data_IF_449775804052
#
_entry.id   IF_449775804052
#
_cell.length_a   1.000
_cell.length_b   1.000
_cell.length_c   1.000
_cell.angle_alpha   90.00
_cell.angle_beta   90.00
_cell.angle_gamma   90.00
#
_symmetry.space_group_name_H-M   'P 1'
#
loop_
_entity.id
_entity.type
_entity.pdbx_description
1 polymer ?
#
# COMPACT_ATOMS: atom_id res chain seq x y z
N UNK A 1 18.63 -13.18 2.44
CA UNK A 1 17.66 -13.18 1.85
C UNK A 1 18.50 -13.97 -0.07
N UNK A 2 18.64 -15.02 -0.18
CA UNK A 2 19.23 -14.84 -1.72
C UNK A 2 18.04 -14.54 -2.95
N UNK A 3 19.03 -13.98 -4.08
CA UNK A 3 18.23 -12.97 -5.47
C UNK A 3 17.25 -13.77 -5.97
N UNK A 4 17.34 -15.33 -5.87
CA UNK A 4 16.09 -15.86 -6.20
C UNK A 4 14.59 -16.58 -5.34
N UNK A 5 14.82 -15.96 -4.07
CA UNK A 5 13.81 -16.02 -3.12
C UNK A 5 13.58 -14.57 -2.85
N UNK A 6 14.32 -13.49 -3.09
CA UNK A 6 13.82 -11.95 -3.25
C UNK A 6 12.56 -11.82 -4.63
N UNK A 7 13.35 -12.48 -5.77
CA UNK A 7 12.13 -12.22 -6.72
C UNK A 7 11.11 -12.84 -6.84
N UNK A 8 10.40 -13.90 -6.52
CA UNK A 8 9.49 -14.96 -5.92
C UNK A 8 8.87 -14.25 -4.86
N UNK A 9 9.37 -13.51 -3.70
CA UNK A 9 8.43 -12.58 -3.01
C UNK A 9 7.97 -11.57 -3.67
N UNK A 10 8.38 -10.55 -4.21
CA UNK A 10 7.81 -10.08 -5.24
C UNK A 10 6.78 -10.47 -6.21
N UNK A 11 7.10 -11.55 -7.20
CA UNK A 11 6.27 -12.16 -7.74
C UNK A 11 4.88 -12.14 -6.92
N UNK A 12 4.84 -12.98 -6.02
CA UNK A 12 3.83 -13.34 -5.22
C UNK A 12 3.05 -11.86 -4.31
N UNK A 13 3.99 -11.09 -3.92
CA UNK A 13 3.02 -9.97 -3.53
C UNK A 13 2.75 -9.02 -4.45
N UNK A 14 3.21 -8.95 -5.84
CA UNK A 14 2.63 -8.62 -6.99
C UNK A 14 0.81 -9.20 -6.72
N UNK A 15 0.77 -10.24 -7.11
CA UNK A 15 -0.51 -10.69 -7.53
C UNK A 15 -1.24 -10.66 -6.51
N UNK A 16 -1.19 -10.73 -4.82
CA UNK A 16 -1.57 -10.03 -3.91
C UNK A 16 -2.50 -8.29 -3.91
N UNK A 17 -1.66 -7.92 -4.71
CA UNK A 17 -1.79 -6.43 -4.96
C UNK A 17 -3.07 -6.68 -5.80
N UNK A 18 -2.97 -7.41 -7.13
CA UNK A 18 -3.54 -7.48 -8.12
C UNK A 18 -5.03 -8.24 -7.51
N UNK A 19 -5.17 -9.12 -7.13
CA UNK A 19 -6.41 -9.74 -6.01
C UNK A 19 -6.79 -8.83 -5.44
N UNK A 20 -6.35 -7.97 -4.80
CA UNK A 20 -6.82 -6.75 -3.70
C UNK A 20 -7.58 -5.48 -4.43
N UNK A 21 -7.10 -5.49 -5.46
CA UNK A 21 -7.80 -4.02 -6.20
C UNK A 21 -9.05 -5.21 -6.64
N UNK A 22 -9.10 -6.18 -7.48
CA UNK A 22 -10.70 -6.35 -7.38
C UNK A 22 -11.58 -6.88 -6.86
N UNK A 23 -10.72 -7.33 -5.27
CA UNK A 23 -11.31 -7.52 -4.33
C UNK A 23 -12.46 -6.24 -3.96
N UNK A 24 -11.56 -5.06 -3.33
CA UNK A 24 -11.83 -4.04 -3.25
C UNK A 24 -12.74 -3.28 -3.98
N UNK A 25 -12.57 -3.44 -5.42
CA UNK A 25 -13.66 -2.85 -6.32
C UNK A 25 -14.63 -3.52 -6.31
N UNK A 26 -14.78 -5.11 -6.00
CA UNK A 26 -16.12 -5.38 -5.96
C UNK A 26 -16.80 -5.39 -4.61
N UNK A 27 -16.10 -5.46 -3.62
CA UNK A 27 -16.88 -4.75 -2.14
C UNK A 27 -17.34 -3.68 -2.11
N UNK A 28 -17.11 -2.52 -3.40
CA UNK A 28 -17.59 -1.05 -3.43
C UNK A 28 -18.70 -1.35 -4.52
N UNK A 29 -18.94 -2.08 -4.87
CA UNK A 29 -20.08 -2.36 -6.10
C UNK A 29 -19.32 -1.65 -7.27
N UNK A 30 -18.16 -1.38 -7.68
CA UNK A 30 -17.81 -0.63 -8.93
C UNK A 30 -17.18 -1.86 -9.72
N UNK A 31 -17.92 -1.44 -11.40
CA UNK A 31 -17.03 -2.30 -12.51
C UNK A 31 -15.77 -1.08 -12.84
N UNK A 32 -15.28 -2.14 -13.97
CA UNK A 32 -13.30 -1.96 -13.88
C UNK A 32 -13.77 -0.33 -14.71
N UNK A 33 -14.96 0.13 -15.40
CA UNK A 33 -15.19 0.98 -16.26
C UNK A 33 -15.22 2.64 -14.72
N UNK A 34 -16.23 1.74 -13.86
CA UNK A 34 -15.77 2.63 -12.80
C UNK A 34 -15.16 3.43 -11.95
N UNK A 35 -14.28 2.29 -11.60
CA UNK A 35 -13.02 2.64 -11.19
C UNK A 35 -12.25 2.70 -11.54
N UNK A 36 -12.06 2.91 -13.30
CA UNK A 36 -11.13 3.40 -13.92
C UNK A 36 -11.47 4.95 -14.32
N UNK A 37 -12.66 5.28 -14.00
CA UNK A 37 -13.34 7.20 -13.86
C UNK A 37 -12.77 7.61 -12.84
N UNK A 38 -13.16 7.21 -11.44
CA UNK A 38 -12.39 7.33 -10.35
C UNK A 38 -10.89 7.67 -10.25
N UNK A 39 -9.72 7.66 -11.19
CA UNK A 39 -8.79 7.20 -10.79
C UNK A 39 -8.31 7.87 -12.59
N UNK A 40 -9.08 8.34 -13.07
CA UNK A 40 -8.57 9.26 -14.91
C UNK A 40 -7.96 7.95 -15.91
N UNK A 41 -8.45 6.52 -15.59
CA UNK A 41 -7.85 5.41 -16.70
C UNK A 41 -8.97 5.05 -16.94
N UNK A 42 -8.91 4.12 -18.57
CA UNK A 42 -9.65 3.25 -19.10
C UNK A 42 -9.90 2.15 -18.55
N UNK A 43 -11.06 2.11 -18.83
CA UNK A 43 -11.41 0.09 -18.34
C UNK A 43 -10.11 -0.87 -18.28
N UNK A 44 -10.00 -0.85 -19.54
CA UNK A 44 -8.98 -2.08 -20.34
C UNK A 44 -7.39 -1.75 -19.43
N UNK A 45 -7.23 -0.40 -18.99
CA UNK A 45 -6.09 -0.28 -17.95
C UNK A 45 -6.18 -1.19 -16.66
N UNK A 46 -7.57 -1.11 -16.53
CA UNK A 46 -8.18 -1.81 -15.14
C UNK A 46 -7.54 -2.95 -15.02
N UNK A 47 -8.08 -3.51 -16.14
CA UNK A 47 -8.49 -4.74 -16.71
C UNK A 47 -6.72 -5.93 -16.67
N UNK A 48 -6.01 -4.69 -17.27
CA UNK A 48 -5.00 -5.13 -17.63
C UNK A 48 -3.91 -5.54 -15.96
N UNK A 49 -4.06 -4.57 -15.34
CA UNK A 49 -3.61 -4.40 -14.12
C UNK A 49 -4.37 -5.82 -12.71
N UNK A 50 -5.48 -6.12 -13.53
CA UNK A 50 -6.17 -7.02 -12.71
C UNK A 50 -5.74 -8.47 -13.03
N UNK A 51 -5.30 -8.59 -13.81
CA UNK A 51 -5.14 -9.88 -15.19
C UNK A 51 -3.32 -10.00 -15.01
N UNK A 52 -2.83 -9.27 -14.18
CA UNK A 52 -1.38 -9.78 -14.19
C UNK A 52 -0.54 -9.36 -15.82
N UNK A 53 -1.17 -8.27 -15.95
CA UNK A 53 -0.34 -8.30 -17.78
C UNK A 53 0.35 -7.00 -17.84
N UNK A 54 0.13 -6.18 -16.58
CA UNK A 54 0.69 -4.59 -16.82
C UNK A 54 1.37 -4.39 -14.91
N UNK A 55 2.24 -3.77 -14.94
CA UNK A 55 2.44 -3.06 -13.00
C UNK A 55 1.39 -2.36 -13.29
N UNK A 56 0.74 -1.57 -12.15
CA UNK A 56 0.69 -0.41 -11.31
C UNK A 56 1.44 0.30 -11.20
N UNK A 57 1.53 1.13 -11.53
CA UNK A 57 2.40 2.88 -11.12
C UNK A 57 1.73 2.83 -9.77
N UNK A 58 2.98 3.10 -8.69
CA UNK A 58 2.71 3.04 -6.84
C UNK A 58 1.45 4.24 -6.86
N UNK A 59 2.06 5.43 -8.03
CA UNK A 59 0.56 6.71 -7.80
C UNK A 59 -0.60 6.49 -7.74
N UNK A 60 -0.26 5.42 -8.79
CA UNK A 60 -2.40 4.32 -9.38
C UNK A 60 -2.87 3.70 -8.22
N UNK A 61 -1.76 3.20 -7.42
CA UNK A 61 -2.03 2.59 -6.24
C UNK A 61 -2.56 3.36 -5.09
N UNK A 62 -2.08 4.59 -4.93
CA UNK A 62 -2.36 5.16 -4.14
C UNK A 62 -3.33 6.22 -4.16
N UNK A 63 -4.08 6.28 -5.73
CA UNK A 63 -5.40 7.10 -5.84
C UNK A 63 -6.57 6.08 -5.63
N UNK A 64 -6.16 4.53 -6.16
CA UNK A 64 -7.26 3.36 -5.65
C UNK A 64 -7.57 3.08 -4.44
N UNK A 65 -6.55 3.57 -3.39
CA UNK A 65 -6.63 3.54 -1.66
C UNK A 65 -7.84 4.66 -1.61
N UNK A 66 -6.81 5.84 -2.27
CA UNK A 66 -7.88 7.23 -2.07
C UNK A 66 -9.56 7.36 -2.02
N UNK A 67 -9.69 7.20 -3.35
CA UNK A 67 -11.04 6.96 -3.75
C UNK A 67 -12.12 5.63 -3.10
N UNK A 68 -11.24 4.75 -2.25
CA UNK A 68 -11.75 3.80 -1.46
C UNK A 68 -11.77 4.54 -0.35
N UNK A 69 -11.28 5.70 -0.39
CA UNK A 69 -11.99 6.47 1.38
C UNK A 69 -10.99 5.58 2.66
N UNK A 70 -10.12 5.04 2.24
CA UNK A 70 -8.86 4.18 2.85
C UNK A 70 -7.54 5.47 2.94
N UNK A 71 -7.22 6.07 4.40
CA UNK A 71 -6.31 6.67 4.57
C UNK A 71 -5.16 6.47 5.31
N UNK A 72 -4.04 5.70 4.20
CA UNK A 72 -3.37 4.74 4.70
C UNK A 72 -2.11 5.56 5.23
N UNK A 73 -1.99 7.06 4.63
CA UNK A 73 -0.99 7.77 5.75
C UNK A 73 -1.73 7.90 7.11
N UNK A 74 -2.96 8.39 7.67
CA UNK A 74 -3.50 8.40 8.87
C UNK A 74 -3.28 7.09 9.60
N UNK A 75 -3.23 5.92 8.94
CA UNK A 75 -3.40 4.42 9.81
C UNK A 75 -1.74 4.36 9.75
N UNK A 76 -0.61 5.00 8.86
CA UNK A 76 0.96 4.77 9.53
C UNK A 76 1.12 5.94 10.22
N UNK A 77 0.83 6.64 10.46
CA UNK A 77 0.97 7.75 11.00
C UNK A 77 0.35 7.72 12.41
N UNK A 78 -0.86 7.40 12.80
CA UNK A 78 -1.00 6.59 13.90
C UNK A 78 -0.22 5.64 14.54
N UNK A 79 0.23 4.56 13.97
CA UNK A 79 0.91 3.43 14.36
C UNK A 79 2.18 4.18 14.68
N UNK A 80 3.17 5.13 13.72
CA UNK A 80 3.87 6.01 14.35
C UNK A 80 3.66 6.52 15.72
N UNK A 81 3.04 7.05 15.64
CA UNK A 81 2.28 7.75 17.04
C UNK A 81 2.55 7.51 18.30
N UNK A 82 1.73 6.20 18.14
CA UNK A 82 1.96 5.14 19.51
C UNK A 82 2.77 4.18 19.60
N UNK A 83 3.84 4.47 19.02
CA UNK A 83 5.85 3.81 19.53
C UNK A 83 6.18 4.99 19.52
N UNK A 84 5.81 5.94 20.05
CA UNK A 84 6.71 7.27 21.00
C UNK A 84 7.26 7.04 22.12
N UNK A 85 6.62 5.91 23.15
CA UNK A 85 7.07 5.88 24.18
C UNK A 85 8.07 4.69 24.26
N UNK A 86 9.20 4.62 23.87
CA UNK A 86 10.81 4.09 24.49
C UNK A 86 11.83 5.48 24.25
N UNK A 87 12.29 6.46 24.75
CA UNK A 87 13.18 6.94 25.16
C UNK A 87 13.08 6.99 26.56
N UNK A 88 13.60 6.64 27.76
CA UNK A 88 14.35 7.10 29.13
C UNK A 88 15.56 7.68 28.49
N UNK A 89 15.65 9.06 29.09
CA UNK A 89 16.33 10.12 29.02
C UNK A 89 17.58 9.70 29.63
N UNK A 90 18.83 10.33 29.06
CA UNK A 90 19.95 10.85 29.52
C UNK A 90 19.83 10.61 31.18
N UNK A 91 20.80 10.27 31.73
CA UNK A 91 22.28 10.36 32.69
C UNK A 91 23.27 10.45 32.24
N UNK A 92 23.78 11.55 31.91
CA UNK A 92 25.24 12.27 33.14
C UNK A 92 25.05 13.10 33.39
N UNK A 93 25.62 13.42 34.08
CA UNK A 93 26.83 13.30 35.11
C UNK A 93 26.86 13.22 36.47
N UNK A 94 27.48 12.51 36.94
CA UNK A 94 28.04 12.12 38.13
C UNK A 94 29.43 12.42 38.52
N UNK A 95 30.33 13.32 38.87
CA UNK A 95 31.57 13.82 39.53
C UNK A 95 31.16 13.35 41.15
N UNK A 96 32.42 12.07 41.37
CA UNK A 96 32.76 12.10 43.00
C UNK A 96 34.07 12.36 42.62
N UNK A 97 34.55 13.49 43.28
CA UNK A 97 35.98 13.10 44.35
C UNK A 97 36.64 11.80 44.48
#
# INVERSE_FOLDING_TARGET
>A
MNNNKRKRKIDDFRKDVQRSIRQLRRDRGWSQAELGRRIGVDQATISNWESDKTDIPLTKMFEIVLVAGLDCAKQYFSFMSDNSDTQPAEKEPTKKD
#
